data_IF_221004963388
#
_entry.id   IF_221004963388
#
_cell.length_a   1.000
_cell.length_b   1.000
_cell.length_c   1.000
_cell.angle_alpha   90.00
_cell.angle_beta   90.00
_cell.angle_gamma   90.00
#
_symmetry.space_group_name_H-M   'P 1'
#
loop_
_entity.id
_entity.type
_entity.pdbx_description
1 polymer ?
#
# COMPACT_ATOMS: atom_id res chain seq x y z
N UNK A 1 13.47 -15.19 11.94
CA UNK A 1 12.80 -14.17 10.49
C UNK A 1 13.97 -13.57 10.19
N UNK A 2 15.25 -13.36 10.83
CA UNK A 2 16.20 -13.10 10.43
C UNK A 2 16.13 -12.57 8.83
N UNK A 3 16.38 -11.62 8.67
CA UNK A 3 16.53 -11.46 6.97
C UNK A 3 15.37 -11.91 6.10
N UNK A 4 14.22 -11.98 6.45
CA UNK A 4 13.34 -12.91 6.15
C UNK A 4 12.30 -12.09 6.10
N UNK A 5 12.21 -10.25 6.36
CA UNK A 5 11.28 -9.82 6.04
C UNK A 5 11.36 -8.25 4.91
N UNK A 6 10.60 -8.13 4.12
CA UNK A 6 10.72 -6.95 2.94
C UNK A 6 9.56 -5.82 3.44
N UNK A 7 10.31 -4.76 3.64
CA UNK A 7 10.01 -3.39 4.24
C UNK A 7 9.42 -2.41 2.74
N UNK A 8 8.57 -1.61 2.59
CA UNK A 8 8.36 -0.62 1.78
C UNK A 8 9.52 0.21 2.02
N UNK A 9 10.17 0.47 0.85
CA UNK A 9 11.12 1.45 0.72
C UNK A 9 10.63 3.23 -0.12
N UNK A 10 9.95 3.24 1.34
CA UNK A 10 8.98 4.52 1.48
C UNK A 10 9.18 5.01 2.58
N UNK A 11 9.15 6.23 2.88
CA UNK A 11 9.42 7.17 4.39
C UNK A 11 8.28 6.92 5.01
N UNK A 12 6.98 7.77 4.45
CA UNK A 12 5.67 7.20 5.36
C UNK A 12 5.06 5.82 5.55
N UNK A 13 5.35 5.11 4.28
CA UNK A 13 4.55 3.71 4.90
C UNK A 13 5.41 2.87 5.68
N UNK A 14 6.76 3.13 5.76
CA UNK A 14 7.38 2.16 6.69
C UNK A 14 7.75 3.21 7.89
N UNK A 15 7.14 4.18 8.62
CA UNK A 15 6.93 5.08 9.18
C UNK A 15 5.75 4.53 10.32
N UNK A 16 5.06 4.34 8.96
CA UNK A 16 3.30 4.10 9.29
C UNK A 16 2.91 2.41 9.81
N UNK A 17 3.83 1.78 9.44
CA UNK A 17 3.81 0.63 10.22
C UNK A 17 4.59 0.45 11.85
N UNK A 18 5.62 1.55 12.36
CA UNK A 18 5.70 1.60 13.44
C UNK A 18 5.45 2.06 14.01
N UNK A 19 4.37 3.42 13.57
CA UNK A 19 3.84 4.14 14.37
C UNK A 19 2.36 3.26 14.53
N UNK A 20 1.71 2.87 13.85
CA UNK A 20 0.43 2.18 14.11
C UNK A 20 0.33 1.05 15.27
N UNK A 21 1.99 0.07 14.88
CA UNK A 21 2.45 -0.75 15.94
C UNK A 21 2.39 -0.07 17.37
N UNK A 22 2.93 1.08 17.43
CA UNK A 22 3.34 1.92 19.22
C UNK A 22 1.74 2.53 19.50
N UNK A 23 0.76 2.56 18.38
CA UNK A 23 -0.37 3.38 18.70
C UNK A 23 -0.42 4.17 18.20
N UNK A 24 0.14 5.08 17.76
CA UNK A 24 0.24 6.34 16.87
C UNK A 24 -0.57 6.51 15.89
N UNK A 25 -1.01 7.91 15.49
CA UNK A 25 -1.32 8.14 14.10
C UNK A 25 -0.29 8.02 13.08
N UNK A 26 -0.51 7.43 11.94
CA UNK A 26 0.47 7.35 10.61
C UNK A 26 0.40 8.74 10.19
N UNK A 27 -0.39 9.96 11.31
CA UNK A 27 -0.17 11.46 10.32
C UNK A 27 0.63 11.85 11.66
N UNK A 28 1.13 11.52 12.54
CA UNK A 28 2.06 12.16 13.73
C UNK A 28 2.84 12.93 13.36
N UNK A 29 3.20 14.20 14.39
CA UNK A 29 4.04 15.15 13.93
C UNK A 29 5.38 15.57 14.97
N UNK A 30 4.72 14.39 16.10
CA UNK A 30 5.27 14.74 17.47
C UNK A 30 7.07 14.00 17.46
N UNK A 31 7.63 15.05 17.35
CA UNK A 31 9.11 14.12 17.17
C UNK A 31 9.51 13.39 18.46
N UNK A 32 8.81 13.25 19.74
CA UNK A 32 8.98 12.33 20.60
C UNK A 32 8.18 10.71 19.64
N UNK A 33 7.36 10.83 19.47
CA UNK A 33 6.57 9.64 19.13
C UNK A 33 7.20 9.08 17.50
N UNK A 34 8.03 9.90 16.79
CA UNK A 34 8.95 10.02 15.79
C UNK A 34 9.91 9.23 15.66
N UNK A 35 10.59 9.26 16.80
CA UNK A 35 11.73 9.09 17.44
C UNK A 35 11.75 7.61 17.86
N UNK A 36 10.03 7.21 18.74
CA UNK A 36 10.11 5.75 18.95
C UNK A 36 10.02 5.39 17.91
N UNK A 37 9.02 5.65 17.03
CA UNK A 37 8.53 5.13 15.58
C UNK A 37 10.57 4.47 14.93
N UNK A 38 11.88 5.33 14.59
CA UNK A 38 12.54 5.17 14.22
C UNK A 38 13.15 4.04 14.98
N UNK A 39 13.40 4.35 16.52
CA UNK A 39 13.89 3.20 17.25
C UNK A 39 13.59 2.10 16.99
N UNK A 40 11.97 1.60 16.95
CA UNK A 40 11.51 0.33 16.70
C UNK A 40 11.94 0.27 15.32
N UNK A 41 11.95 0.83 14.34
CA UNK A 41 12.57 0.74 12.94
C UNK A 41 13.65 0.31 12.83
N UNK A 42 14.55 0.61 13.40
CA UNK A 42 16.32 0.38 13.66
C UNK A 42 16.38 -0.82 14.93
N UNK A 43 15.34 -1.42 15.67
CA UNK A 43 15.45 -2.72 16.50
C UNK A 43 14.85 -3.51 15.43
N UNK A 44 14.22 -3.57 14.27
CA UNK A 44 13.54 -4.53 12.95
C UNK A 44 14.66 -4.49 12.13
N UNK A 45 15.68 -3.70 12.13
CA UNK A 45 16.57 -3.81 10.88
C UNK A 45 16.87 -5.10 10.64
N UNK A 46 18.05 -5.90 11.69
CA UNK A 46 18.49 -7.40 11.31
C UNK A 46 17.20 -8.27 10.69
N UNK A 47 16.13 -7.87 10.91
CA UNK A 47 15.25 -8.90 10.68
C UNK A 47 14.70 -8.67 9.13
N UNK A 48 14.86 -7.22 8.72
CA UNK A 48 15.08 -6.72 7.07
C UNK A 48 15.74 -7.11 6.31
N UNK A 49 15.62 -8.26 5.05
CA UNK A 49 15.86 -8.52 4.38
C UNK A 49 16.35 -7.58 3.14
N UNK A 50 15.00 -6.60 2.90
CA UNK A 50 15.32 -5.78 2.04
C UNK A 50 14.58 -4.25 2.01
N UNK A 51 14.94 -3.33 1.76
CA UNK A 51 13.42 -2.24 1.69
C UNK A 51 13.61 -1.98 -0.01
N UNK A 52 12.05 -2.32 -0.25
CA UNK A 52 11.81 -2.52 -1.47
C UNK A 52 9.94 -2.03 -1.72
N UNK A 53 9.96 -1.75 -3.24
CA UNK A 53 8.80 -1.50 -3.90
C UNK A 53 8.09 -2.19 -4.49
N UNK A 54 8.27 -2.19 -5.68
CA UNK A 54 7.77 -3.20 -6.94
C UNK A 54 8.12 -4.20 -7.01
N UNK A 55 10.06 -4.89 -6.15
CA UNK A 55 10.90 -5.75 -6.02
C UNK A 55 10.25 -7.23 -5.02
N UNK A 56 8.98 -6.54 -4.18
CA UNK A 56 8.43 -7.36 -2.90
C UNK A 56 7.41 -8.39 -4.15
N UNK A 57 6.92 -8.33 -5.19
CA UNK A 57 6.38 -9.17 -5.91
C UNK A 57 7.59 -10.49 -6.59
N UNK A 58 8.30 -10.45 -7.23
CA UNK A 58 9.10 -11.42 -7.41
C UNK A 58 9.96 -12.13 -6.17
N UNK A 59 10.42 -11.29 -5.36
CA UNK A 59 10.86 -11.92 -3.51
C UNK A 59 9.91 -13.00 -3.19
N UNK A 60 8.52 -12.50 -3.02
CA UNK A 60 7.35 -13.40 -2.43
C UNK A 60 7.18 -14.45 -3.43
N UNK A 61 7.23 -14.47 -4.30
CA UNK A 61 7.41 -15.35 -5.37
C UNK A 61 8.22 -16.18 -5.82
N UNK A 62 9.18 -16.21 -5.26
CA UNK A 62 10.28 -16.94 -5.55
C UNK A 62 10.77 -17.41 -3.97
N UNK A 63 10.18 -17.03 -3.09
CA UNK A 63 10.00 -17.80 -1.56
C UNK A 63 11.19 -17.53 -0.61
N UNK A 64 11.83 -16.06 -1.14
CA UNK A 64 13.20 -15.32 -0.81
C UNK A 64 12.48 -14.25 0.57
N UNK A 65 11.65 -14.12 1.20
CA UNK A 65 10.94 -13.69 2.16
C UNK A 65 9.89 -14.23 3.24
N UNK A 66 9.30 -14.34 3.96
CA UNK A 66 8.61 -14.60 4.93
C UNK A 66 7.46 -14.18 5.10
N UNK A 67 7.69 -12.53 5.24
CA UNK A 67 6.50 -11.65 5.19
C UNK A 67 6.79 -10.21 4.49
N UNK A 68 6.10 -9.69 4.05
CA UNK A 68 6.29 -8.58 3.28
C UNK A 68 5.23 -7.59 3.56
N UNK A 69 5.71 -6.57 3.04
CA UNK A 69 4.81 -4.93 3.42
C UNK A 69 4.51 -4.95 1.88
N UNK A 70 3.11 -5.14 1.90
CA UNK A 70 2.76 -4.25 0.15
C UNK A 70 1.63 -3.79 0.17
N UNK A 71 1.01 -3.24 -1.24
CA UNK A 71 -0.62 -2.46 -1.22
C UNK A 71 -1.10 -3.54 -1.54
N UNK A 72 -1.97 -3.21 -1.33
CA UNK A 72 -3.70 -4.08 -1.30
C UNK A 72 -3.83 -4.89 -2.62
N UNK A 73 -3.34 -4.17 -3.94
CA UNK A 73 -4.02 -4.68 -5.37
C UNK A 73 -2.94 -5.51 -5.52
N UNK A 74 -1.55 -5.75 -4.81
CA UNK A 74 -0.73 -6.57 -5.39
C UNK A 74 -1.36 -8.64 -5.34
N UNK A 75 -1.87 -7.93 -3.88
CA UNK A 75 -2.57 -9.69 -3.47
C UNK A 75 -2.87 -10.67 -4.44
N UNK A 76 -3.97 -10.53 -5.42
CA UNK A 76 -4.79 -11.11 -6.27
C UNK A 76 -3.52 -11.35 -7.17
N UNK A 77 -2.44 -10.46 -7.60
CA UNK A 77 -1.69 -10.61 -8.95
C UNK A 77 -0.41 -11.48 -8.27
N UNK A 78 -0.09 -11.36 -7.37
CA UNK A 78 0.81 -12.47 -6.41
C UNK A 78 -0.01 -13.78 -6.32
N UNK A 79 -1.35 -14.18 -5.82
CA UNK A 79 -2.13 -14.85 -5.73
C UNK A 79 -2.16 -16.17 -6.92
N UNK A 80 -2.45 -15.38 -8.13
CA UNK A 80 -2.47 -15.57 -9.52
C UNK A 80 -1.72 -16.21 -10.08
N UNK A 81 -0.09 -15.68 -9.83
CA UNK A 81 0.93 -16.00 -10.31
C UNK A 81 1.30 -17.34 -9.12
N UNK A 82 1.24 -17.16 -8.42
CA UNK A 82 1.77 -18.59 -7.32
C UNK A 82 0.91 -19.56 -7.78
N UNK A 83 -0.58 -19.77 -7.83
CA UNK A 83 -0.84 -20.70 -8.70
C UNK A 83 -0.52 -21.25 -10.40
N UNK A 84 -0.17 -19.92 -10.79
CA UNK A 84 0.25 -20.48 -12.67
C UNK A 84 1.84 -21.00 -12.41
N UNK A 85 2.77 -20.75 -11.09
CA UNK A 85 3.53 -21.54 -11.08
C UNK A 85 3.37 -22.66 -10.66
N UNK A 86 2.74 -22.91 -10.05
CA UNK A 86 2.48 -24.46 -9.23
C UNK A 86 3.45 -24.26 -7.97
N UNK A 87 3.06 -23.41 -7.18
CA UNK A 87 4.45 -22.83 -5.88
C UNK A 87 3.57 -24.11 -4.99
N UNK A 88 4.60 -24.95 -4.12
CA UNK A 88 3.85 -25.72 -2.68
C UNK A 88 3.48 -24.67 -1.52
N UNK A 89 3.50 -23.55 -1.65
CA UNK A 89 3.47 -22.42 -0.45
C UNK A 89 1.96 -21.48 -1.17
N UNK A 90 1.23 -20.91 0.48
CA UNK A 90 -0.07 -19.70 -0.07
C UNK A 90 0.47 -18.73 0.55
N UNK A 91 0.25 -17.75 -0.58
CA UNK A 91 -0.25 -15.93 -0.18
C UNK A 91 -0.80 -15.78 0.49
N UNK A 92 -0.64 -15.44 2.08
CA UNK A 92 -2.05 -14.76 3.06
C UNK A 92 -1.65 -13.34 2.58
N UNK A 93 -2.95 -12.70 2.43
CA UNK A 93 -2.37 -11.03 3.42
C UNK A 93 -3.29 -10.78 4.58
N UNK A 94 -2.87 -10.07 5.22
CA UNK A 94 -3.35 -9.96 6.61
C UNK A 94 -3.61 -8.61 6.64
N UNK A 95 -4.58 -8.11 7.07
CA UNK A 95 -5.06 -6.23 7.79
C UNK A 95 -4.53 -6.34 8.88
N UNK A 96 -3.79 -5.27 9.12
CA UNK A 96 -3.33 -5.12 10.46
C UNK A 96 -4.18 -4.96 11.73
N UNK A 97 -4.57 -5.70 12.81
CA UNK A 97 -6.30 -4.85 14.04
C UNK A 97 -5.81 -3.54 14.76
N UNK A 98 -4.16 -2.96 14.59
CA UNK A 98 -3.51 -1.70 14.13
C UNK A 98 -4.15 -0.97 13.81
N UNK A 99 -4.41 -1.22 11.98
CA UNK A 99 -5.04 -0.25 11.12
C UNK A 99 -3.92 -0.13 10.13
N UNK A 100 -3.92 0.59 8.66
CA UNK A 100 -3.21 0.63 8.02
C UNK A 100 -3.86 2.06 7.37
N UNK A 101 -2.41 2.48 6.14
CA UNK A 101 -2.86 3.70 5.38
C UNK A 101 -4.34 3.35 4.74
N UNK A 102 -5.16 4.31 4.13
CA UNK A 102 -6.88 3.85 3.54
C UNK A 102 -5.87 5.12 2.23
N UNK A 103 -5.74 4.98 0.70
CA UNK A 103 -5.37 5.19 -0.11
C UNK A 103 -6.37 5.37 -1.19
N UNK A 104 -6.60 6.68 -2.11
CA UNK A 104 -6.78 6.85 -3.19
C UNK A 104 -6.01 7.50 -4.04
N UNK A 105 -6.22 6.66 -5.59
CA UNK A 105 -5.25 7.52 -6.87
C UNK A 105 -6.33 7.77 -7.17
N UNK A 106 -5.63 9.32 -7.58
CA UNK A 106 -6.68 10.32 -8.21
C UNK A 106 -5.94 10.56 -10.01
N UNK A 107 -6.76 10.91 -10.48
CA UNK A 107 -6.50 11.65 -11.78
C UNK A 107 -6.70 12.88 -11.98
N UNK A 108 -5.72 13.42 -11.87
CA UNK A 108 -6.24 15.45 -11.75
C UNK A 108 -5.21 15.77 -13.42
N UNK A 109 -5.96 17.20 -13.48
CA UNK A 109 -5.48 17.91 -14.25
C UNK A 109 -4.91 19.30 -14.08
N UNK A 110 -3.00 19.29 -14.37
CA UNK A 110 -2.38 20.66 -14.14
C UNK A 110 -3.51 21.89 -14.24
N UNK A 111 -3.42 23.22 -13.78
CA UNK A 111 -4.17 24.01 -14.10
C UNK A 111 -3.27 24.73 -15.51
N UNK A 112 -2.41 25.01 -15.44
CA UNK A 112 -1.92 24.96 -17.09
C UNK A 112 -2.08 24.11 -18.29
N UNK A 113 -2.89 22.96 -18.08
CA UNK A 113 -2.84 21.82 -19.13
C UNK A 113 -3.03 22.58 -20.45
N UNK A 114 -2.38 22.24 -21.78
CA UNK A 114 -3.07 22.87 -22.26
C UNK A 114 -4.56 22.14 -23.67
N UNK A 115 -4.06 20.85 -23.50
CA UNK A 115 -5.32 20.07 -23.88
C UNK A 115 -6.20 19.52 -22.86
N UNK A 116 -6.51 20.94 -21.92
CA UNK A 116 -7.93 20.34 -21.03
C UNK A 116 -8.88 19.62 -21.03
N UNK A 117 -9.70 19.94 -22.41
CA UNK A 117 -10.84 19.06 -23.16
C UNK A 117 -10.43 17.82 -23.27
N UNK A 118 -9.08 17.00 -23.61
CA UNK A 118 -8.52 16.32 -23.97
C UNK A 118 -8.59 15.37 -22.83
N UNK A 119 -7.96 15.90 -22.10
CA UNK A 119 -7.53 15.41 -20.46
C UNK A 119 -8.83 15.12 -19.97
N UNK A 120 -10.13 15.69 -20.04
CA UNK A 120 -11.52 15.43 -19.34
C UNK A 120 -12.07 14.43 -20.18
N UNK A 121 -11.68 14.76 -21.10
CA UNK A 121 -12.30 12.83 -21.90
C UNK A 121 -11.42 11.59 -21.61
N UNK A 122 -10.24 12.22 -21.24
CA UNK A 122 -9.27 10.74 -21.39
C UNK A 122 -10.06 10.12 -19.99
N UNK A 123 -10.64 10.85 -19.11
CA UNK A 123 -10.81 10.94 -17.43
C UNK A 123 -11.79 9.91 -17.25
N UNK A 124 -13.44 10.85 -18.54
CA UNK A 124 -14.54 10.46 -18.56
C UNK A 124 -14.97 9.12 -19.14
N UNK A 125 -13.80 8.89 -19.63
CA UNK A 125 -13.65 7.48 -20.71
C UNK A 125 -12.87 6.17 -19.33
N UNK A 126 -11.94 6.89 -18.65
CA UNK A 126 -11.84 5.78 -17.33
C UNK A 126 -12.50 5.67 -16.48
N UNK A 127 -13.96 6.69 -16.55
CA UNK A 127 -15.20 5.98 -15.31
C UNK A 127 -16.24 5.62 -15.91
N UNK A 128 -16.15 5.20 -17.24
CA UNK A 128 -16.84 4.09 -17.50
C UNK A 128 -16.60 2.78 -17.10
N UNK A 129 -18.12 2.27 -16.67
CA UNK A 129 -18.25 0.76 -15.89
C UNK A 129 -17.59 -0.19 -16.62
N UNK A 130 -17.65 -0.20 -17.95
CA UNK A 130 -16.94 -1.52 -18.46
C UNK A 130 -15.64 -1.20 -18.98
N UNK A 131 -15.30 0.17 -18.98
CA UNK A 131 -13.15 0.59 -18.84
C UNK A 131 -13.24 0.14 -17.34
N UNK A 132 -13.69 1.00 -16.75
CA UNK A 132 -13.40 0.77 -14.98
C UNK A 132 -12.98 -0.91 -14.42
N UNK A 133 -14.05 -1.64 -14.99
CA UNK A 133 -14.23 -3.50 -14.75
C UNK A 133 -12.72 -3.86 -15.09
N UNK A 134 -12.17 -3.57 -16.94
CA UNK A 134 -11.41 -3.96 -17.39
C UNK A 134 -9.67 -3.46 -17.03
N UNK A 135 -10.13 -2.15 -16.25
CA UNK A 135 -8.94 -1.71 -15.47
C UNK A 135 -8.63 -1.94 -14.42
N UNK A 136 -9.75 -3.05 -13.28
CA UNK A 136 -9.73 -3.65 -12.42
C UNK A 136 -9.06 -4.95 -12.61
N UNK A 137 -9.65 -5.91 -13.70
CA UNK A 137 -9.17 -7.05 -13.94
C UNK A 137 -7.77 -6.96 -14.55
N UNK A 138 -7.08 -5.88 -14.95
CA UNK A 138 -5.62 -5.66 -15.17
C UNK A 138 -5.08 -5.19 -14.32
N UNK A 139 -5.19 -4.65 -13.28
CA UNK A 139 -4.29 -3.83 -12.44
C UNK A 139 -4.61 -4.14 -10.99
N UNK A 140 -5.53 -4.87 -10.70
CA UNK A 140 -6.24 -6.02 -9.58
C UNK A 140 -6.24 -4.77 -8.42
N UNK A 141 -6.13 -3.58 -8.15
CA UNK A 141 -6.71 -2.65 -6.93
C UNK A 141 -8.22 -2.73 -7.07
N UNK A 142 -8.54 -2.28 -6.28
CA UNK A 142 -10.20 -1.98 -5.89
C UNK A 142 -10.68 -1.09 -6.34
N UNK A 143 -11.54 -1.13 -6.90
CA UNK A 143 -12.31 0.19 -7.90
C UNK A 143 -13.38 0.90 -7.11
N UNK A 144 -13.19 2.20 -6.86
CA UNK A 144 -14.19 3.40 -6.32
C UNK A 144 -15.08 3.45 -7.18
N UNK A 145 -15.39 3.02 -8.14
CA UNK A 145 -16.57 2.77 -9.32
C UNK A 145 -17.74 1.62 -8.70
N UNK A 146 -18.64 2.25 -8.29
CA UNK A 146 -19.53 1.50 -8.20
C UNK A 146 -20.09 0.62 -9.12
N UNK A 147 -20.44 1.14 -9.75
CA UNK A 147 -21.28 0.39 -11.53
C UNK A 147 -20.00 -0.29 -12.22
N UNK A 148 -18.71 -0.08 -11.72
CA UNK A 148 -17.81 -1.05 -12.21
C UNK A 148 -17.45 -2.38 -11.62
N UNK A 149 -17.77 -1.91 -10.16
CA UNK A 149 -18.18 -3.25 -9.12
C UNK A 149 -19.21 -4.07 -9.09
N UNK A 150 -21.01 -3.34 -9.44
CA UNK A 150 -21.31 -4.22 -9.60
C UNK A 150 -21.47 -5.03 -11.20
N UNK A 151 -20.47 -4.87 -11.91
CA UNK A 151 -20.23 -5.82 -13.35
C UNK A 151 -19.05 -6.60 -12.86
N UNK A 152 -18.18 -6.44 -11.32
CA UNK A 152 -17.37 -7.70 -11.62
C UNK A 152 -18.17 -9.33 -11.60
N UNK A 153 -17.37 -10.50 -11.52
CA UNK A 153 -17.19 -11.41 -11.14
C UNK A 153 -17.93 -11.75 -9.78
N UNK A 154 -18.58 -12.84 -8.66
CA UNK A 154 -19.37 -13.04 -8.03
C UNK A 154 -18.25 -13.09 -6.79
N UNK A 155 -17.10 -13.55 -7.58
CA UNK A 155 -15.84 -13.97 -6.66
C UNK A 155 -14.78 -12.86 -6.56
N UNK A 156 -15.48 -11.62 -7.11
CA UNK A 156 -13.83 -10.67 -7.01
C UNK A 156 -15.17 -9.92 -5.79
N UNK A 157 -16.33 -9.63 -6.25
CA UNK A 157 -17.13 -8.62 -5.29
C UNK A 157 -17.02 -9.31 -3.82
N UNK A 158 -17.05 -10.84 -3.42
CA UNK A 158 -16.74 -11.07 -2.29
C UNK A 158 -15.68 -11.27 -1.79
N UNK A 159 -14.61 -11.06 -2.56
CA UNK A 159 -13.03 -11.03 -1.44
C UNK A 159 -12.92 -9.90 -0.71
N UNK A 160 -12.83 -9.91 0.09
CA UNK A 160 -12.95 -9.19 1.48
C UNK A 160 -11.51 -8.61 1.58
N UNK A 161 -10.47 -9.13 1.65
CA UNK A 161 -8.92 -8.85 1.33
C UNK A 161 -8.71 -8.15 -0.08
N UNK A 162 -9.28 -7.86 -1.11
CA UNK A 162 -9.97 -6.76 -2.00
C UNK A 162 -10.20 -5.34 -1.61
N UNK A 163 -12.18 -6.09 -1.19
CA UNK A 163 -12.59 -5.17 -0.91
C UNK A 163 -13.01 -5.41 0.22
N UNK A 164 -12.35 -4.85 1.36
CA UNK A 164 -12.22 -4.84 2.52
C UNK A 164 -14.13 -4.37 3.56
N UNK A 165 -14.57 -5.25 4.47
CA UNK A 165 -15.46 -4.82 5.22
C UNK A 165 -14.93 -3.07 6.21
N UNK A 166 -15.79 -2.13 5.98
CA UNK A 166 -15.27 -1.23 6.57
C UNK A 166 -15.69 -0.94 8.27
N UNK A 167 -15.91 -2.23 8.86
CA UNK A 167 -15.62 -2.59 10.37
C UNK A 167 -14.18 -2.78 10.78
N UNK A 168 -13.56 -3.41 9.10
CA UNK A 168 -12.05 -3.94 9.89
C UNK A 168 -11.53 -2.81 9.79
N UNK A 169 -11.46 -1.65 9.38
CA UNK A 169 -10.55 -0.51 9.03
C UNK A 169 -10.93 0.61 10.41
N UNK A 170 -11.27 0.48 10.83
CA UNK A 170 -11.76 1.55 12.36
C UNK A 170 -10.61 2.12 12.85
N UNK A 171 -9.59 1.38 12.35
CA UNK A 171 -7.83 2.44 13.10
C UNK A 171 -7.24 2.62 12.20
N UNK A 172 -7.69 2.48 10.42
CA UNK A 172 -7.41 2.84 9.43
C UNK A 172 -7.00 4.93 8.94
N UNK A 173 -6.20 4.98 8.66
CA UNK A 173 -6.58 6.45 8.43
C UNK A 173 -6.28 6.77 6.90
N UNK A 174 -6.09 7.80 6.58
CA UNK A 174 -5.94 8.71 5.46
C UNK A 174 -4.94 9.64 5.24
N UNK A 175 -3.87 9.19 4.99
CA UNK A 175 -2.66 10.04 4.42
C UNK A 175 -2.48 11.94 4.11
N UNK A 176 -2.07 12.75 5.66
CA UNK A 176 -2.22 13.76 5.65
C UNK A 176 -1.05 14.78 4.91
N UNK A 177 -1.13 15.96 4.27
CA UNK A 177 0.09 16.69 4.09
C UNK A 177 0.34 17.12 5.74
N UNK A 178 1.44 17.26 6.29
CA UNK A 178 1.95 17.18 7.44
C UNK A 178 2.93 18.60 7.74
N UNK A 179 3.15 19.07 6.28
CA UNK A 179 3.77 20.56 6.31
C UNK A 179 5.34 20.56 6.30
N UNK A 180 5.94 21.38 5.59
CA UNK A 180 7.67 20.83 5.33
C UNK A 180 8.55 20.45 6.47
N UNK A 181 8.21 20.95 7.38
CA UNK A 181 9.00 21.25 9.36
C UNK A 181 9.00 19.43 9.16
N UNK A 182 7.36 18.87 9.17
CA UNK A 182 7.25 17.25 9.76
C UNK A 182 7.63 16.62 7.74
N UNK A 183 7.78 17.03 6.94
CA UNK A 183 8.90 16.26 5.95
C UNK A 183 10.02 16.48 5.97
N UNK A 184 10.71 17.11 6.28
CA UNK A 184 12.23 17.08 6.65
C UNK A 184 12.93 16.32 7.95
N UNK A 185 11.70 16.50 8.70
CA UNK A 185 11.81 15.83 10.27
C UNK A 185 11.82 14.07 9.67
N UNK A 186 10.58 13.61 9.08
CA UNK A 186 10.83 12.00 8.82
C UNK A 186 11.88 12.22 7.91
N UNK A 187 12.14 12.53 6.51
CA UNK A 187 13.49 12.30 5.69
C UNK A 187 14.81 12.64 6.94
N UNK A 188 14.79 13.20 7.78
CA UNK A 188 15.71 12.81 8.07
C UNK A 188 16.17 11.57 9.62
N UNK A 189 14.81 11.12 9.95
CA UNK A 189 15.02 9.79 10.62
C UNK A 189 14.99 9.04 9.97
N UNK A 190 14.61 9.00 8.71
CA UNK A 190 14.71 7.95 7.46
C UNK A 190 15.96 7.88 7.23
N UNK A 191 16.99 8.58 6.96
CA UNK A 191 18.77 8.57 6.31
C UNK A 191 18.90 7.79 8.11
N UNK A 192 18.77 7.81 8.95
CA UNK A 192 19.23 7.37 9.85
C UNK A 192 18.69 6.27 10.24
N UNK A 193 17.76 5.30 9.75
CA UNK A 193 17.10 3.96 9.62
C UNK A 193 17.77 3.59 8.73
N UNK A 194 17.86 4.30 7.37
CA UNK A 194 19.38 3.33 6.37
C UNK A 194 20.05 3.44 6.23
N UNK A 195 20.79 4.38 7.18
CA UNK A 195 22.34 4.27 7.06
C UNK A 195 22.99 3.45 8.01
N UNK A 196 22.18 3.20 8.92
CA UNK A 196 22.82 2.02 10.40
C UNK A 196 23.02 0.84 10.17
#
# INVERSE_FOLDING_TARGET
LSGAILMQDSVRDAFMVALKSLGYSLNSVDPAELNEAKDLLLAQKPLVQAYVVDQVRDKMLNGEAAVGVIYSGELLYLQEEAEALNLDYHLQYVLPEEGTNLWIDSWVIPWNARNKENAEAWINFLCRPDIAKKNFEYITYATPNKAAFELLDPEYQNNRDVFPDTNGLDNSEVYRYLGAEADDLYNTLWKEVKSR
#
